data_IF_322170518107
#
_entry.id   IF_322170518107
#
_cell.length_a   1.000
_cell.length_b   1.000
_cell.length_c   1.000
_cell.angle_alpha   90.00
_cell.angle_beta   90.00
_cell.angle_gamma   90.00
#
_symmetry.space_group_name_H-M   'P 1'
#
loop_
_entity.id
_entity.type
_entity.pdbx_description
1 polymer ?
#
# COMPACT_ATOMS: atom_id res chain seq x y z
N UNK A 1 -16.34 -3.81 -15.11
CA UNK A 1 -15.32 -3.86 -16.66
C UNK A 1 -14.90 -3.22 -15.90
N UNK A 2 -14.49 -1.84 -15.04
CA UNK A 2 -13.48 -1.55 -14.06
C UNK A 2 -12.84 -1.89 -13.73
N UNK A 3 -13.61 -3.13 -12.24
CA UNK A 3 -13.35 -4.00 -11.58
C UNK A 3 -12.49 -4.98 -11.53
N UNK A 4 -12.51 -5.53 -12.78
CA UNK A 4 -12.14 -6.72 -13.69
C UNK A 4 -10.62 -6.22 -13.78
N UNK A 5 -10.04 -4.67 -14.44
CA UNK A 5 -9.26 -4.04 -14.62
C UNK A 5 -8.22 -3.87 -13.13
N UNK A 6 -8.93 -3.76 -12.48
CA UNK A 6 -8.45 -3.80 -10.68
C UNK A 6 -8.15 -5.05 -10.03
N UNK A 7 -8.91 -5.88 -10.23
CA UNK A 7 -8.85 -7.37 -10.21
C UNK A 7 -7.28 -7.74 -10.54
N UNK A 8 -7.29 -7.66 -11.44
CA UNK A 8 -6.17 -8.23 -12.80
C UNK A 8 -4.94 -7.46 -12.15
N UNK A 9 -5.37 -6.18 -11.72
CA UNK A 9 -3.71 -5.21 -11.21
C UNK A 9 -3.12 -6.18 -10.18
N UNK A 10 -4.38 -6.27 -9.29
CA UNK A 10 -4.17 -6.85 -8.15
C UNK A 10 -2.83 -8.30 -7.83
N UNK A 11 -4.34 -9.23 -8.71
CA UNK A 11 -3.07 -10.48 -9.00
C UNK A 11 -1.79 -10.39 -9.97
N UNK A 12 -1.58 -9.60 -10.53
CA UNK A 12 -0.56 -9.26 -10.83
C UNK A 12 0.75 -8.44 -9.74
N UNK A 13 0.68 -7.99 -8.82
CA UNK A 13 1.09 -7.64 -7.55
C UNK A 13 1.18 -9.01 -6.66
N UNK A 14 0.44 -9.83 -6.40
CA UNK A 14 0.76 -10.64 -5.61
C UNK A 14 1.23 -11.90 -6.94
N UNK A 15 1.53 -11.86 -7.76
CA UNK A 15 2.52 -12.84 -8.69
C UNK A 15 3.56 -12.46 -8.76
N UNK A 16 4.38 -11.19 -8.20
CA UNK A 16 5.82 -10.48 -8.20
C UNK A 16 6.24 -9.39 -9.32
N UNK A 17 4.28 -9.67 -10.35
CA UNK A 17 4.63 -8.36 -11.24
C UNK A 17 4.18 -7.23 -11.21
N UNK A 18 4.91 -6.41 -10.31
CA UNK A 18 3.91 -5.42 -9.63
C UNK A 18 3.95 -4.07 -11.10
N UNK A 19 5.42 -4.04 -11.81
CA UNK A 19 5.27 -3.28 -12.73
C UNK A 19 4.23 -3.48 -13.83
N UNK A 20 3.28 -4.34 -14.00
CA UNK A 20 2.05 -3.79 -14.67
C UNK A 20 0.62 -3.61 -14.00
N UNK A 21 0.52 -3.94 -12.65
CA UNK A 21 -0.44 -3.33 -11.64
C UNK A 21 -0.93 -1.83 -11.87
N UNK A 22 0.26 -0.83 -12.22
CA UNK A 22 -0.81 0.62 -12.50
C UNK A 22 -1.32 0.42 -13.60
N UNK A 23 -0.91 0.08 -14.79
CA UNK A 23 -1.31 -0.10 -16.03
C UNK A 23 -2.83 -0.60 -16.13
N UNK A 24 -2.97 -1.32 -14.95
CA UNK A 24 -4.13 -1.96 -15.29
C UNK A 24 -5.28 -1.42 -14.47
N UNK A 25 -4.55 -0.55 -13.40
CA UNK A 25 -5.24 -0.28 -12.14
C UNK A 25 -5.28 1.75 -12.60
N UNK A 26 -5.05 2.33 -13.55
CA UNK A 26 -5.09 3.53 -14.40
C UNK A 26 -6.46 3.05 -15.32
N UNK A 27 -6.39 2.23 -15.77
CA UNK A 27 -7.67 1.55 -16.92
C UNK A 27 -8.99 1.29 -16.21
N UNK A 28 -8.81 0.79 -14.61
CA UNK A 28 -9.94 0.94 -14.11
C UNK A 28 -10.30 2.23 -13.44
N UNK A 29 -9.72 3.42 -13.04
CA UNK A 29 -9.83 4.59 -13.19
C UNK A 29 -10.58 5.49 -14.43
N UNK A 30 -9.62 4.90 -15.41
CA UNK A 30 -10.48 5.57 -16.67
C UNK A 30 -11.68 5.22 -16.98
N UNK A 31 -11.99 3.81 -16.83
CA UNK A 31 -13.28 3.27 -17.05
C UNK A 31 -14.25 3.37 -15.93
N UNK A 32 -13.72 4.23 -14.97
CA UNK A 32 -15.05 4.35 -13.46
C UNK A 32 -14.43 5.66 -12.49
N UNK A 33 -14.11 6.99 -13.46
CA UNK A 33 -13.49 7.96 -12.53
C UNK A 33 -13.80 8.49 -11.36
N UNK A 34 -15.03 7.92 -10.86
CA UNK A 34 -16.02 8.22 -9.96
C UNK A 34 -15.77 7.49 -8.85
N UNK A 35 -15.32 6.22 -8.94
CA UNK A 35 -15.46 4.85 -8.55
C UNK A 35 -15.03 5.13 -6.51
N UNK A 36 -16.43 4.59 -5.83
CA UNK A 36 -16.57 4.50 -4.82
C UNK A 36 -15.03 3.85 -3.85
N UNK A 37 -14.76 2.90 -4.60
CA UNK A 37 -13.38 2.16 -4.21
C UNK A 37 -12.13 2.36 -4.87
N UNK A 38 -12.01 3.84 -5.95
CA UNK A 38 -11.28 4.02 -6.45
C UNK A 38 -9.76 4.69 -5.29
N UNK A 39 -9.67 4.69 -4.28
CA UNK A 39 -9.20 4.65 -3.21
C UNK A 39 -8.20 3.42 -3.03
N UNK A 40 -9.13 2.21 -2.63
CA UNK A 40 -8.32 1.09 -2.82
C UNK A 40 -7.58 0.62 -3.84
N UNK A 41 -7.79 0.98 -5.29
CA UNK A 41 -6.65 0.65 -6.23
C UNK A 41 -5.67 1.70 -6.04
N UNK A 42 -6.25 2.76 -6.23
CA UNK A 42 -5.23 3.75 -5.50
C UNK A 42 -3.65 3.53 -4.70
N UNK A 43 -4.81 2.67 -3.53
CA UNK A 43 -3.36 2.41 -2.66
C UNK A 43 -2.68 1.26 -2.88
N UNK A 44 -2.98 0.27 -4.05
CA UNK A 44 -2.60 -1.12 -4.41
C UNK A 44 -1.56 -0.33 -5.21
N UNK A 45 -1.94 0.49 -6.01
CA UNK A 45 -0.44 0.84 -6.96
C UNK A 45 0.64 1.00 -5.97
N UNK A 46 0.51 2.38 -4.86
CA UNK A 46 1.33 2.36 -3.88
C UNK A 46 2.05 1.28 -3.61
N UNK A 47 1.48 0.03 -3.35
CA UNK A 47 2.10 -1.16 -2.48
C UNK A 47 3.08 -1.70 -3.55
N UNK A 48 2.29 -1.50 -4.90
CA UNK A 48 3.42 -2.44 -5.71
C UNK A 48 4.66 -1.26 -6.35
N UNK A 49 4.42 0.07 -6.20
CA UNK A 49 5.76 0.96 -6.25
C UNK A 49 6.54 0.63 -5.19
N UNK A 50 6.28 0.50 -3.64
CA UNK A 50 7.11 -0.12 -2.71
C UNK A 50 7.76 -1.45 -3.04
N UNK A 51 7.02 -2.20 -4.09
CA UNK A 51 7.66 -3.53 -4.08
C UNK A 51 8.72 -3.54 -5.12
N UNK A 52 8.38 -2.03 -6.14
CA UNK A 52 9.76 -2.35 -7.17
C UNK A 52 10.98 -1.37 -6.41
N UNK A 53 10.72 0.01 -5.30
CA UNK A 53 11.64 -0.01 -4.97
C UNK A 53 11.28 1.56 -5.01
N UNK A 54 9.92 2.14 -6.11
CA UNK A 54 9.58 3.72 -5.93
C UNK A 54 9.08 4.30 -5.13
N UNK A 55 9.92 4.37 -4.07
CA UNK A 55 9.23 4.61 -2.84
C UNK A 55 8.65 6.56 -2.73
N UNK A 56 9.80 6.86 -3.37
CA UNK A 56 8.57 8.48 -3.63
C UNK A 56 7.45 8.67 -4.21
N UNK A 57 7.55 7.56 -5.03
CA UNK A 57 6.16 7.43 -6.16
C UNK A 57 4.80 6.97 -5.76
N UNK A 58 5.51 6.00 -4.65
CA UNK A 58 4.59 4.84 -3.48
C UNK A 58 3.80 6.19 -2.16
N UNK A 59 4.53 7.24 -1.95
CA UNK A 59 4.20 8.29 -0.90
C UNK A 59 3.29 8.84 -2.07
N UNK A 60 3.26 9.18 -3.21
CA UNK A 60 2.26 10.12 -3.90
C UNK A 60 1.02 9.23 -4.33
N UNK A 61 1.18 8.09 -4.28
CA UNK A 61 0.15 7.06 -4.97
C UNK A 61 -0.67 7.07 -3.50
N UNK A 62 -0.04 6.57 -2.39
CA UNK A 62 -0.43 6.34 -0.78
C UNK A 62 -1.35 8.11 -0.82
N UNK A 63 -0.53 9.24 -0.33
CA UNK A 63 -1.05 10.10 0.08
C UNK A 63 -2.62 10.33 -0.83
N UNK A 64 -2.82 10.42 -2.21
CA UNK A 64 -4.08 10.26 -2.54
C UNK A 64 -5.15 9.09 -2.51
N UNK A 65 -4.88 8.40 -1.80
CA UNK A 65 -5.36 7.31 -1.49
C UNK A 65 -5.98 7.49 0.00
N UNK A 66 -5.01 7.95 0.68
CA UNK A 66 -5.42 8.69 1.91
C UNK A 66 -6.25 9.96 1.49
N UNK A 67 -6.32 10.53 0.92
CA UNK A 67 -7.13 11.56 0.69
C UNK A 67 -8.60 11.70 0.14
N UNK A 68 -8.50 10.61 -0.62
CA UNK A 68 -9.81 10.10 -1.20
C UNK A 68 -10.77 9.08 0.05
N UNK A 69 -9.82 8.64 1.22
CA UNK A 69 -10.30 8.05 2.04
C UNK A 69 -9.75 8.20 3.26
N UNK A 70 -9.90 9.32 4.36
CA UNK A 70 -9.46 9.21 5.25
C UNK A 70 -9.32 7.97 6.47
N UNK A 71 -10.79 7.42 6.19
CA UNK A 71 -11.28 6.32 7.16
C UNK A 71 -10.80 4.91 6.76
N UNK A 72 -9.80 4.81 5.53
CA UNK A 72 -9.03 4.06 5.24
C UNK A 72 -7.31 2.97 5.45
N UNK A 73 -7.76 2.94 6.65
CA UNK A 73 -6.42 2.46 7.46
C UNK A 73 -5.27 1.88 6.98
N UNK A 74 -5.45 0.74 6.10
CA UNK A 74 -4.17 0.26 5.50
C UNK A 74 -3.30 1.36 4.74
N UNK A 75 -3.81 2.51 4.07
CA UNK A 75 -3.37 3.68 3.53
C UNK A 75 -2.64 4.37 4.20
N UNK A 76 -2.75 4.22 5.38
CA UNK A 76 -1.88 5.20 6.26
C UNK A 76 -1.20 4.58 6.64
N UNK A 77 -0.87 3.19 6.96
CA UNK A 77 -0.19 2.35 7.74
C UNK A 77 0.92 2.37 5.96
N UNK A 78 0.40 1.96 5.18
CA UNK A 78 0.93 2.36 4.14
C UNK A 78 2.04 3.09 3.43
N UNK A 79 1.84 3.81 3.50
CA UNK A 79 1.93 5.72 3.62
C UNK A 79 3.11 5.65 4.66
N UNK A 80 2.83 5.37 6.05
CA UNK A 80 4.03 5.42 7.17
C UNK A 80 5.03 4.59 6.64
N UNK A 81 5.07 3.30 5.84
CA UNK A 81 6.15 2.72 5.43
C UNK A 81 6.78 3.22 4.22
N UNK A 82 6.02 3.54 3.36
CA UNK A 82 6.89 4.60 2.50
C UNK A 82 7.75 5.56 3.03
N UNK A 83 7.08 6.57 3.69
CA UNK A 83 7.62 7.78 4.19
C UNK A 83 9.10 7.15 4.92
N UNK A 84 8.91 6.09 5.33
CA UNK A 84 10.20 5.88 6.41
C UNK A 84 11.21 5.33 5.09
N UNK A 85 10.97 5.07 4.05
CA UNK A 85 11.73 4.43 3.55
C UNK A 85 12.47 5.58 2.31
N UNK A 86 11.65 6.03 2.52
CA UNK A 86 12.26 7.65 1.79
C UNK A 86 13.29 9.00 2.96
N UNK A 87 13.01 8.41 4.29
CA UNK A 87 14.03 9.27 5.05
C UNK A 87 12.95 9.95 5.86
N UNK A 88 11.33 10.40 5.67
CA UNK A 88 10.58 11.43 6.08
C UNK A 88 10.09 10.84 7.52
N UNK A 89 11.00 10.49 8.60
CA UNK A 89 10.95 9.81 9.62
C UNK A 89 9.62 10.39 10.34
N UNK A 90 9.35 11.39 10.87
CA UNK A 90 8.84 12.22 11.34
C UNK A 90 7.04 12.28 10.81
N UNK A 91 7.07 12.52 9.72
CA UNK A 91 5.66 12.26 8.90
C UNK A 91 5.19 10.62 8.99
N UNK A 92 6.48 9.89 8.74
CA UNK A 92 6.37 8.47 8.95
C UNK A 92 5.38 7.88 10.07
N UNK A 93 5.80 8.05 11.51
CA UNK A 93 5.58 8.33 12.51
C UNK A 93 4.08 8.81 12.52
N UNK A 94 3.78 10.17 11.80
CA UNK A 94 2.45 10.93 12.28
C UNK A 94 1.45 9.93 11.65
N UNK A 95 1.83 9.37 9.77
CA UNK A 95 0.56 8.50 9.37
C UNK A 95 0.58 7.05 10.12
N UNK A 96 1.68 6.58 10.89
CA UNK A 96 1.21 5.20 11.42
C UNK A 96 0.45 5.36 12.34
N UNK A 97 0.62 6.37 13.42
CA UNK A 97 -0.57 7.17 14.15
C UNK A 97 -1.71 7.28 13.62
N UNK A 98 -1.87 7.86 12.75
CA UNK A 98 -3.33 7.73 12.18
C UNK A 98 -4.15 6.60 11.56
N UNK A 99 -3.28 5.50 10.88
CA UNK A 99 -3.74 4.30 10.70
C UNK A 99 -4.16 3.94 12.22
N UNK A 100 -3.15 3.39 13.05
CA UNK A 100 -3.55 2.93 14.48
C UNK A 100 -4.75 3.46 15.09
N UNK A 101 -4.95 4.37 15.05
CA UNK A 101 -5.87 4.95 15.79
C UNK A 101 -7.27 4.86 15.07
N UNK A 102 -7.21 4.71 13.47
CA UNK A 102 -8.38 3.97 13.09
C UNK A 102 -8.24 2.29 13.41
N UNK A 103 -7.26 1.83 13.30
CA UNK A 103 -6.94 0.40 13.68
C UNK A 103 -6.02 -0.28 14.40
N UNK A 104 -6.27 0.22 16.06
CA UNK A 104 -5.76 -0.25 16.98
C UNK A 104 -5.38 -1.85 17.25
N UNK A 105 -5.61 -3.07 16.43
CA UNK A 105 -5.39 -4.02 16.34
C UNK A 105 -4.06 -4.36 14.88
N UNK A 106 -3.46 -3.38 14.32
CA UNK A 106 -3.07 -3.67 13.57
C UNK A 106 -1.49 -3.60 14.24
N UNK A 107 -0.88 -4.91 13.41
CA UNK A 107 0.70 -5.41 13.77
C UNK A 107 1.29 -6.15 12.75
N UNK A 108 2.47 -6.09 12.93
CA UNK A 108 3.82 -6.40 11.78
C UNK A 108 3.57 -7.81 11.66
N UNK A 109 3.25 -8.85 12.99
CA UNK A 109 2.64 -9.62 12.80
C UNK A 109 1.49 -10.31 11.79
N UNK A 110 0.56 -9.57 12.28
CA UNK A 110 -0.06 -9.82 11.93
C UNK A 110 -0.80 -9.88 9.98
N UNK A 111 -0.01 -8.45 9.78
CA UNK A 111 0.40 -7.95 8.26
C UNK A 111 0.95 -9.56 7.80
N UNK A 112 1.60 -9.88 8.55
CA UNK A 112 2.82 -10.97 7.50
C UNK A 112 1.91 -12.66 7.96
N UNK A 113 1.34 -12.46 8.52
CA UNK A 113 -0.18 -13.67 8.71
C UNK A 113 -1.18 -13.30 8.06
N UNK A 114 -1.53 -12.46 7.12
CA UNK A 114 -2.43 -12.29 6.27
C UNK A 114 -1.83 -12.24 4.59
N UNK A 115 -0.65 -12.34 4.52
CA UNK A 115 0.34 -12.55 3.16
C UNK A 115 -0.60 -13.64 2.47
N UNK A 116 -0.70 -13.12 1.25
CA UNK A 116 -1.47 -13.38 0.17
C UNK A 116 -0.96 -14.70 -0.92
N UNK A 117 0.14 -14.75 -0.98
CA UNK A 117 1.24 -15.01 -2.05
C UNK A 117 2.51 -15.61 -1.36
N UNK A 118 3.52 -16.98 -1.64
CA UNK A 118 4.65 -17.30 -1.32
C UNK A 118 5.32 -17.03 -2.48
N UNK A 119 4.82 -16.06 -3.33
CA UNK A 119 6.00 -15.26 -4.26
C UNK A 119 7.37 -15.05 -3.63
N UNK A 120 8.61 -15.32 -4.19
CA UNK A 120 9.62 -14.62 -3.35
C UNK A 120 9.62 -13.28 -3.56
N UNK A 121 9.28 -12.39 -4.78
CA UNK A 121 9.60 -11.26 -5.35
C UNK A 121 8.15 -10.01 -4.36
N UNK A 122 7.03 -10.77 -4.30
CA UNK A 122 5.94 -10.48 -3.50
C UNK A 122 6.47 -10.43 -1.92
N UNK A 123 7.51 -11.86 -1.66
CA UNK A 123 7.81 -11.81 -0.25
C UNK A 123 8.68 -10.81 0.05
N UNK A 124 9.88 -10.15 -0.65
CA UNK A 124 10.74 -9.26 -0.86
C UNK A 124 10.01 -7.46 -0.61
N UNK A 125 9.51 -7.59 -1.27
CA UNK A 125 8.43 -6.73 -1.39
C UNK A 125 7.50 -6.21 0.22
N UNK A 126 7.29 -7.63 0.51
CA UNK A 126 6.56 -7.49 2.36
C UNK A 126 7.05 -7.31 3.27
N UNK A 127 8.28 -7.80 3.13
CA UNK A 127 9.87 -7.73 4.16
C UNK A 127 10.11 -6.20 4.01
N UNK A 128 10.13 -5.38 2.92
CA UNK A 128 10.23 -4.21 3.03
C UNK A 128 9.43 -3.42 3.59
N UNK A 129 8.26 -3.24 3.20
CA UNK A 129 7.14 -3.17 3.92
C UNK A 129 7.11 -3.13 5.27
N UNK A 130 7.69 -3.93 5.88
CA UNK A 130 7.58 -4.76 7.34
C UNK A 130 8.95 -3.46 7.32
N UNK A 131 10.56 -3.69 6.90
CA UNK A 131 11.36 -2.70 7.91
C UNK A 131 10.62 -1.36 7.72
N UNK A 132 10.29 -0.55 6.72
CA UNK A 132 9.53 0.32 6.75
C UNK A 132 8.45 0.99 8.25
N UNK A 133 7.74 -0.39 8.58
CA UNK A 133 6.66 -0.18 9.16
C UNK A 133 7.26 -0.03 10.85
N UNK A 134 8.19 -0.90 10.71
CA UNK A 134 9.13 -0.64 12.32
C UNK A 134 9.98 0.73 12.67
N UNK A 135 10.22 1.34 11.28
CA UNK A 135 10.47 2.41 11.65
C UNK A 135 10.02 3.45 11.50
N UNK A 136 8.71 3.56 11.26
CA UNK A 136 7.97 4.01 11.58
C UNK A 136 6.56 4.11 13.20
N UNK A 137 7.65 3.43 13.41
CA UNK A 137 7.11 2.77 15.10
C UNK A 137 5.65 1.60 15.35
N UNK A 138 5.58 1.33 14.01
CA UNK A 138 4.05 0.37 13.87
C UNK A 138 4.78 -0.92 15.07
N UNK A 139 3.93 -1.59 15.83
CA UNK A 139 4.26 -2.73 16.84
C UNK A 139 4.20 -3.72 16.11
N UNK A 140 5.38 -4.65 16.68
CA UNK A 140 5.53 -6.08 15.82
C UNK A 140 4.35 -7.13 16.56
N UNK A 141 3.67 -6.87 17.65
CA UNK A 141 2.43 -7.74 17.50
C UNK A 141 2.80 -8.42 18.81
#
# INVERSE_FOLDING_TARGET
MAERHAALGFAKFYMGRAAETEGHILEALRLSPRDVEAYQWTCFVGVAKLQLGSDVEAVSWLRRSTEANRNFPLAHVLLAAALSLTGALDEARAAARSGLALNSGFTIRRLLAAQQSDNPIFLAGLERICEGLRLAGVPEG
#
